data_IF_925046832554
#
_entry.id   IF_925046832554
#
_cell.length_a   1.000
_cell.length_b   1.000
_cell.length_c   1.000
_cell.angle_alpha   90.00
_cell.angle_beta   90.00
_cell.angle_gamma   90.00
#
_symmetry.space_group_name_H-M   'P 1'
#
loop_
_entity.id
_entity.type
_entity.pdbx_description
1 polymer ?
#
# COMPACT_ATOMS: atom_id res chain seq x y z
N UNK A 1 32.06 -10.93 -58.29
CA UNK A 1 30.95 -10.99 -59.28
C UNK A 1 31.09 -12.90 -59.45
N UNK A 2 30.40 -13.57 -59.14
CA UNK A 2 30.07 -14.84 -59.39
C UNK A 2 28.63 -15.32 -59.88
N UNK A 3 28.58 -15.66 -61.47
CA UNK A 3 27.84 -16.18 -61.92
C UNK A 3 27.02 -17.05 -61.58
N UNK A 4 26.11 -17.63 -60.55
CA UNK A 4 25.82 -18.80 -60.46
C UNK A 4 25.43 -19.20 -61.98
N UNK A 5 25.84 -20.33 -62.73
CA UNK A 5 25.50 -21.36 -63.69
C UNK A 5 24.59 -21.94 -62.72
N UNK A 6 23.56 -21.70 -63.38
CA UNK A 6 21.76 -22.58 -63.12
C UNK A 6 22.32 -23.93 -64.17
N UNK A 7 22.32 -24.79 -63.65
CA UNK A 7 22.53 -26.20 -64.64
C UNK A 7 21.29 -26.17 -65.12
N UNK A 8 20.86 -26.60 -66.50
CA UNK A 8 19.81 -27.10 -67.35
C UNK A 8 18.89 -28.30 -66.84
N UNK A 9 19.09 -28.83 -65.90
CA UNK A 9 18.41 -29.75 -65.66
C UNK A 9 16.96 -28.76 -64.55
N UNK A 10 17.23 -28.08 -63.62
CA UNK A 10 16.20 -27.46 -63.32
C UNK A 10 14.94 -26.62 -64.07
N UNK A 11 15.13 -26.43 -65.10
CA UNK A 11 14.12 -25.92 -65.76
C UNK A 11 13.22 -26.65 -66.61
N UNK A 12 13.46 -28.47 -66.00
CA UNK A 12 12.99 -29.26 -66.97
C UNK A 12 11.76 -29.49 -65.99
N UNK A 13 11.34 -29.57 -64.70
CA UNK A 13 10.52 -29.63 -63.65
C UNK A 13 8.82 -29.89 -64.17
N UNK A 14 9.05 -29.04 -65.48
CA UNK A 14 7.99 -28.91 -66.21
C UNK A 14 7.66 -28.90 -67.44
N UNK A 15 8.40 -29.74 -67.69
CA UNK A 15 8.59 -29.98 -69.51
C UNK A 15 7.37 -30.52 -70.00
N UNK A 16 7.17 -31.32 -69.21
CA UNK A 16 5.88 -32.19 -69.72
C UNK A 16 4.69 -31.76 -68.85
N UNK A 17 3.49 -31.33 -69.11
CA UNK A 17 2.13 -31.93 -68.40
C UNK A 17 0.96 -32.12 -69.45
N UNK A 18 -0.28 -32.86 -69.42
CA UNK A 18 0.22 -34.01 -68.57
C UNK A 18 1.25 -34.63 -69.14
N UNK A 19 1.88 -35.66 -68.22
CA UNK A 19 2.87 -36.79 -68.91
C UNK A 19 3.40 -37.40 -70.19
N UNK A 20 2.59 -36.93 -71.24
CA UNK A 20 2.25 -37.41 -72.88
C UNK A 20 2.37 -36.65 -73.77
N UNK A 21 2.84 -35.33 -73.64
CA UNK A 21 2.90 -34.36 -74.50
C UNK A 21 3.62 -33.01 -74.21
N UNK A 22 4.81 -32.67 -74.75
CA UNK A 22 5.59 -31.76 -74.79
C UNK A 22 4.98 -30.47 -75.18
N UNK A 23 5.33 -29.01 -74.47
CA UNK A 23 4.81 -27.94 -74.83
C UNK A 23 5.58 -27.61 -76.42
N UNK A 24 4.63 -26.92 -77.15
CA UNK A 24 4.98 -26.55 -78.85
C UNK A 24 6.34 -25.48 -78.55
N UNK A 25 5.96 -24.55 -77.71
CA UNK A 25 7.38 -23.48 -77.54
C UNK A 25 8.26 -24.44 -76.49
N UNK A 26 9.72 -23.94 -76.51
CA UNK A 26 10.63 -24.21 -75.27
C UNK A 26 10.84 -23.11 -74.61
N UNK A 27 10.21 -22.08 -74.60
CA UNK A 27 9.91 -21.15 -73.87
C UNK A 27 9.28 -20.85 -72.70
N UNK A 28 7.85 -21.95 -73.32
CA UNK A 28 7.13 -21.64 -72.03
C UNK A 28 7.02 -22.87 -70.85
N UNK A 29 7.89 -23.51 -70.78
CA UNK A 29 8.43 -24.73 -69.25
C UNK A 29 9.27 -23.06 -68.74
N UNK A 30 9.94 -22.40 -69.07
CA UNK A 30 10.79 -21.45 -68.40
C UNK A 30 9.62 -20.79 -68.21
N UNK A 31 9.52 -20.36 -68.49
CA UNK A 31 8.31 -19.16 -68.18
C UNK A 31 7.46 -19.62 -66.59
N UNK A 32 6.68 -20.59 -66.89
CA UNK A 32 6.07 -21.64 -66.07
C UNK A 32 6.99 -21.91 -64.76
N UNK A 33 8.59 -21.99 -65.07
CA UNK A 33 9.26 -22.88 -63.77
C UNK A 33 9.69 -21.07 -63.31
N UNK A 34 9.73 -19.69 -63.94
CA UNK A 34 10.02 -18.80 -63.05
C UNK A 34 8.67 -18.07 -62.40
N UNK A 35 7.26 -17.92 -63.22
CA UNK A 35 6.19 -17.79 -62.64
C UNK A 35 6.12 -17.98 -61.20
N UNK A 36 6.34 -19.77 -61.54
CA UNK A 36 6.31 -20.83 -60.39
C UNK A 36 7.14 -20.81 -59.12
N UNK A 37 8.57 -20.46 -59.43
CA UNK A 37 9.61 -20.04 -58.31
C UNK A 37 9.04 -18.44 -57.63
N UNK A 38 9.10 -17.82 -58.37
CA UNK A 38 8.32 -16.39 -57.69
C UNK A 38 7.08 -16.71 -56.82
N UNK A 39 6.25 -16.75 -57.52
CA UNK A 39 4.27 -17.82 -56.49
C UNK A 39 5.63 -18.67 -55.22
N UNK A 40 6.29 -19.12 -55.24
CA UNK A 40 6.66 -19.90 -54.30
C UNK A 40 7.60 -18.65 -53.23
N UNK A 41 8.44 -18.32 -53.74
CA UNK A 41 9.03 -17.15 -52.53
C UNK A 41 7.44 -16.06 -52.06
N UNK A 42 7.10 -15.62 -53.10
CA UNK A 42 6.05 -14.93 -52.88
C UNK A 42 5.14 -15.40 -51.19
N UNK A 43 4.87 -16.72 -51.39
CA UNK A 43 4.22 -17.76 -50.58
C UNK A 43 4.60 -17.73 -49.40
N UNK A 44 6.03 -18.08 -49.38
CA UNK A 44 7.19 -18.15 -48.26
C UNK A 44 6.93 -16.77 -47.57
N UNK A 45 7.85 -16.06 -48.53
CA UNK A 45 7.46 -14.71 -47.09
C UNK A 45 6.45 -13.81 -46.71
N UNK A 46 5.31 -14.46 -47.35
CA UNK A 46 3.72 -14.14 -46.59
C UNK A 46 3.62 -15.09 -45.29
N UNK A 47 3.53 -16.46 -45.69
CA UNK A 47 3.27 -17.15 -44.36
C UNK A 47 4.54 -16.62 -43.53
N UNK A 48 5.63 -16.68 -44.11
CA UNK A 48 6.86 -15.85 -42.40
C UNK A 48 6.18 -14.65 -41.69
N UNK A 49 6.19 -13.57 -42.61
CA UNK A 49 5.77 -12.44 -41.78
C UNK A 49 4.09 -12.75 -41.28
N UNK A 50 3.33 -13.35 -41.72
CA UNK A 50 1.75 -13.24 -41.28
C UNK A 50 1.80 -14.58 -39.91
N UNK A 51 2.30 -14.99 -40.45
CA UNK A 51 2.21 -16.61 -38.90
C UNK A 51 3.64 -17.26 -38.59
N UNK A 52 4.59 -16.38 -38.52
CA UNK A 52 6.13 -16.83 -38.35
C UNK A 52 6.34 -16.21 -36.57
N UNK A 53 5.07 -15.20 -36.15
CA UNK A 53 5.18 -14.99 -34.77
C UNK A 53 3.63 -15.76 -33.74
N UNK A 54 4.02 -15.93 -33.17
CA UNK A 54 2.92 -16.14 -31.86
C UNK A 54 3.12 -15.18 -30.70
N UNK A 55 1.67 -14.49 -30.46
CA UNK A 55 1.57 -13.71 -29.17
C UNK A 55 1.47 -15.04 -28.21
N UNK A 56 2.45 -14.67 -27.13
CA UNK A 56 2.66 -15.41 -25.67
C UNK A 56 2.30 -14.56 -24.39
N UNK A 57 1.41 -15.01 -23.91
CA UNK A 57 1.14 -14.02 -22.85
C UNK A 57 1.82 -14.80 -21.29
N UNK A 58 2.11 -14.33 -20.56
CA UNK A 58 2.83 -14.61 -19.40
C UNK A 58 2.01 -14.08 -18.15
N UNK A 59 1.65 -14.57 -17.10
CA UNK A 59 0.67 -13.75 -15.73
C UNK A 59 2.14 -13.80 -14.92
N UNK A 60 1.81 -12.42 -14.07
CA UNK A 60 3.35 -12.65 -13.17
C UNK A 60 2.39 -11.84 -12.07
N UNK A 61 2.80 -11.74 -10.96
CA UNK A 61 2.48 -11.32 -9.48
C UNK A 61 4.09 -10.42 -9.37
N UNK A 62 3.46 -8.69 -9.46
CA UNK A 62 4.34 -7.82 -8.80
C UNK A 62 4.28 -6.96 -7.78
N UNK A 63 5.20 -6.37 -7.31
CA UNK A 63 4.64 -5.67 -5.79
C UNK A 63 4.68 -4.23 -6.48
N UNK A 64 4.53 -3.74 -7.70
CA UNK A 64 4.83 -2.27 -7.83
C UNK A 64 3.64 -2.07 -9.14
N UNK A 65 2.84 -0.86 -9.33
CA UNK A 65 1.90 -1.04 -10.02
C UNK A 65 2.60 -0.63 -11.98
N UNK A 66 2.01 -0.81 -12.70
CA UNK A 66 2.37 -0.50 -13.97
C UNK A 66 1.63 -0.23 -15.03
N UNK A 67 2.00 1.38 -15.65
CA UNK A 67 0.50 2.00 -16.41
C UNK A 67 1.50 0.78 -17.56
N UNK A 68 -0.68 0.82 -18.59
CA UNK A 68 -0.55 -0.74 -19.44
C UNK A 68 0.35 0.10 -20.53
N UNK A 69 1.38 -0.98 -20.99
CA UNK A 69 2.22 -0.53 -22.28
C UNK A 69 1.66 -1.67 -23.20
N UNK A 70 2.09 -1.83 -24.45
CA UNK A 70 1.92 -2.41 -25.51
C UNK A 70 2.64 -4.09 -25.02
N UNK A 71 3.64 -4.01 -24.33
CA UNK A 71 3.99 -5.44 -23.86
C UNK A 71 3.40 -6.12 -22.41
N UNK A 72 3.35 -4.76 -21.00
CA UNK A 72 2.84 -5.13 -20.11
C UNK A 72 1.29 -4.61 -20.04
N UNK A 73 0.66 -5.13 -19.15
CA UNK A 73 -0.99 -4.99 -18.27
C UNK A 73 -1.03 -5.23 -17.39
N UNK A 74 -1.28 -4.57 -16.32
CA UNK A 74 -1.71 -4.80 -14.80
C UNK A 74 -2.77 -4.92 -14.78
N UNK A 75 -3.32 -5.49 -13.72
CA UNK A 75 -4.72 -5.05 -13.36
C UNK A 75 -4.71 -4.28 -11.92
N UNK A 76 -5.46 -3.46 -11.14
CA UNK A 76 -5.76 -2.88 -10.29
C UNK A 76 -5.70 -3.75 -8.65
N UNK A 77 -4.87 -3.51 -8.14
CA UNK A 77 -5.19 -4.54 -6.54
C UNK A 77 -6.33 -3.93 -6.06
N UNK A 78 -7.37 -5.06 -5.63
CA UNK A 78 -8.37 -5.21 -4.84
C UNK A 78 -7.95 -4.88 -2.78
N UNK A 79 -7.90 -3.94 -2.64
CA UNK A 79 -7.96 -3.97 -0.84
C UNK A 79 -9.33 -3.75 -0.44
N UNK A 80 -9.28 -4.40 0.35
CA UNK A 80 -10.59 -4.94 1.66
C UNK A 80 -10.40 -4.66 2.98
N UNK A 81 -12.08 -4.68 3.38
CA UNK A 81 -11.91 -3.91 4.88
C UNK A 81 -11.76 -5.50 6.01
N UNK A 82 -10.85 -5.34 6.97
CA UNK A 82 -10.30 -5.94 7.68
C UNK A 82 -8.83 -6.44 7.59
N UNK A 83 -8.37 -6.11 5.92
CA UNK A 83 -6.99 -7.03 5.64
C UNK A 83 -5.86 -6.08 6.37
N UNK A 84 -4.54 -6.14 6.65
CA UNK A 84 -3.55 -5.49 7.36
C UNK A 84 -2.42 -5.47 6.18
N UNK A 85 -2.16 -3.95 5.97
CA UNK A 85 -1.15 -3.66 5.15
C UNK A 85 0.02 -3.05 5.48
N UNK A 86 1.37 -2.55 4.93
CA UNK A 86 2.09 -2.25 5.47
C UNK A 86 2.86 -1.12 4.00
N UNK A 87 2.88 -0.19 4.35
CA UNK A 87 3.19 1.25 3.41
C UNK A 87 5.01 0.68 2.61
N UNK A 88 4.96 0.95 1.54
CA UNK A 88 6.20 1.29 0.95
C UNK A 88 6.57 2.63 0.55
N UNK A 89 7.79 2.83 0.43
CA UNK A 89 8.24 4.27 -0.44
C UNK A 89 7.76 4.02 -1.55
N UNK A 90 7.03 5.43 -2.72
CA UNK A 90 6.35 5.28 -3.97
C UNK A 90 7.76 5.44 -4.78
N UNK A 91 7.53 4.04 -5.67
CA UNK A 91 8.37 3.71 -6.68
C UNK A 91 8.81 4.87 -7.34
N UNK A 92 10.19 4.70 -7.73
CA UNK A 92 10.83 5.99 -8.39
C UNK A 92 10.62 5.03 -9.91
N UNK A 93 9.89 5.31 -10.77
CA UNK A 93 9.69 4.67 -12.06
C UNK A 93 10.83 5.28 -13.54
N UNK A 94 12.21 4.69 -13.31
CA UNK A 94 13.02 4.66 -14.26
C UNK A 94 12.22 4.30 -15.58
N UNK A 95 12.25 5.41 -16.38
CA UNK A 95 11.64 5.68 -17.72
C UNK A 95 11.72 4.12 -18.27
N UNK A 96 10.80 3.43 -19.57
CA UNK A 96 11.05 2.40 -20.14
C UNK A 96 11.85 1.30 -20.74
N UNK A 97 13.42 1.90 -20.18
CA UNK A 97 14.75 1.07 -20.36
C UNK A 97 15.42 0.49 -19.51
N UNK A 98 15.21 1.00 -18.22
CA UNK A 98 15.50 0.50 -17.09
C UNK A 98 16.10 -1.16 -16.82
N UNK A 99 16.95 -1.77 -16.83
CA UNK A 99 16.77 -2.97 -16.26
C UNK A 99 16.23 -3.09 -15.34
N UNK A 100 15.21 -4.34 -14.99
CA UNK A 100 14.53 -5.26 -14.20
C UNK A 100 15.53 -5.27 -13.39
N UNK A 101 16.26 -4.93 -12.17
CA UNK A 101 17.27 -5.15 -11.03
C UNK A 101 17.85 -3.97 -10.59
N UNK A 102 17.03 -3.21 -10.16
CA UNK A 102 17.09 -3.50 -7.90
C UNK A 102 16.38 -3.00 -7.58
N UNK A 103 15.35 -3.59 -6.94
CA UNK A 103 15.09 -3.13 -5.85
C UNK A 103 15.88 -2.16 -4.84
N UNK A 104 15.62 -0.62 -5.21
CA UNK A 104 16.18 0.16 -4.72
C UNK A 104 15.64 0.70 -3.14
N UNK A 105 16.56 -0.47 -2.31
CA UNK A 105 15.92 -0.30 -0.95
C UNK A 105 14.44 0.39 -0.68
N UNK A 106 14.06 -0.38 -1.18
CA UNK A 106 12.30 -0.31 -0.43
C UNK A 106 12.71 -0.17 1.29
N UNK A 107 12.31 1.22 1.42
CA UNK A 107 11.84 1.22 2.80
C UNK A 107 10.22 0.77 3.30
N UNK A 108 10.25 -0.25 4.21
CA UNK A 108 8.78 -0.74 3.79
C UNK A 108 8.16 0.47 5.27
N UNK A 109 7.19 0.37 5.60
CA UNK A 109 6.36 0.78 6.65
C UNK A 109 6.34 0.15 8.21
N UNK A 110 6.84 1.06 9.19
CA UNK A 110 6.63 0.15 10.43
C UNK A 110 5.31 -0.48 10.82
N UNK A 111 4.43 0.00 10.96
CA UNK A 111 3.10 -0.23 10.83
C UNK A 111 2.35 -1.03 10.24
N UNK A 112 1.57 -2.01 10.94
CA UNK A 112 0.61 -2.85 10.15
C UNK A 112 -0.66 -2.21 10.07
N UNK A 113 -1.31 -1.45 9.11
CA UNK A 113 -2.40 -0.76 8.62
C UNK A 113 -3.31 -1.04 8.18
N UNK A 114 -4.06 -1.34 9.11
CA UNK A 114 -5.77 -2.37 9.17
C UNK A 114 -7.08 -1.51 8.61
N UNK A 115 -7.18 -1.75 7.01
CA UNK A 115 -8.43 -1.03 6.33
C UNK A 115 -9.76 -1.37 7.17
N UNK A 116 -10.31 -0.44 8.22
CA UNK A 116 -11.76 -0.50 8.59
C UNK A 116 -12.92 -0.17 8.04
N UNK A 117 -12.55 1.25 6.80
CA UNK A 117 -13.72 1.60 6.40
C UNK A 117 -13.23 2.03 5.00
N UNK A 118 -13.89 2.09 4.06
CA UNK A 118 -14.14 3.00 2.70
C UNK A 118 -15.20 3.93 2.38
N UNK A 119 -15.02 5.02 1.96
CA UNK A 119 -16.16 5.97 1.46
C UNK A 119 -15.95 6.48 0.34
N UNK A 120 -16.47 6.90 -0.54
CA UNK A 120 -16.60 7.45 -1.41
C UNK A 120 -17.12 8.90 -1.86
N UNK A 121 -16.12 9.43 -2.00
CA UNK A 121 -16.65 11.40 -2.36
C UNK A 121 -16.83 12.13 -0.82
N UNK A 122 -16.88 13.38 -1.14
CA UNK A 122 -16.52 14.67 -0.40
C UNK A 122 -17.47 14.52 0.83
N UNK A 123 -19.79 13.86 0.42
CA UNK A 123 -19.82 13.56 2.00
C UNK A 123 -20.26 12.72 2.64
N UNK A 124 -19.44 11.54 2.62
CA UNK A 124 -18.93 11.13 3.76
C UNK A 124 -20.18 9.83 3.57
N UNK A 125 -21.02 9.45 3.04
CA UNK A 125 -22.08 8.66 2.93
C UNK A 125 -21.10 7.53 3.12
N UNK A 126 -21.30 6.61 4.27
CA UNK A 126 -21.18 4.80 4.26
C UNK A 126 -21.88 4.25 3.35
N UNK A 127 -20.88 3.67 2.17
CA UNK A 127 -22.18 3.21 1.03
C UNK A 127 -21.71 1.63 1.40
N UNK A 128 -21.42 1.37 2.61
CA UNK A 128 -21.39 -0.33 3.05
C UNK A 128 -20.51 -0.83 1.81
N UNK A 129 -19.13 -0.07 1.44
CA UNK A 129 -18.30 -1.09 0.39
C UNK A 129 -17.19 -1.22 1.45
N UNK A 130 -17.20 -2.44 1.02
CA UNK A 130 -15.88 -4.01 2.02
C UNK A 130 -14.52 -3.59 1.12
N UNK A 131 -14.31 -2.16 0.18
CA UNK A 131 -13.45 -2.87 -0.19
C UNK A 131 -13.28 -1.74 -1.76
N UNK A 132 -11.92 -1.64 -2.40
CA UNK A 132 -11.70 -0.77 -3.41
C UNK A 132 -10.60 -0.82 -3.87
N UNK A 133 -10.63 -0.38 -5.31
CA UNK A 133 -9.57 -0.72 -6.35
C UNK A 133 -8.47 0.45 -6.43
N UNK A 134 -7.23 -0.62 -6.15
CA UNK A 134 -5.94 0.65 -6.23
C UNK A 134 -5.22 0.47 -6.73
N UNK A 135 -4.51 1.54 -7.42
CA UNK A 135 -3.34 2.09 -8.49
C UNK A 135 -2.08 2.22 -7.44
N UNK A 136 -1.50 2.09 -6.72
CA UNK A 136 -0.17 2.63 -6.10
C UNK A 136 -0.17 4.22 -6.08
N UNK A 137 -1.41 4.80 -5.67
CA UNK A 137 -1.42 6.19 -5.12
C UNK A 137 -0.97 6.68 -4.08
N UNK A 138 0.00 7.68 -4.22
CA UNK A 138 0.33 8.29 -2.78
C UNK A 138 -0.87 8.38 -2.15
N UNK A 139 -0.48 8.07 -0.56
CA UNK A 139 -1.90 8.77 0.88
C UNK A 139 -1.32 10.18 0.78
N UNK A 140 -2.34 10.54 1.18
CA UNK A 140 -2.58 11.82 2.02
C UNK A 140 -3.30 11.76 2.76
N UNK A 141 -2.43 11.49 4.32
CA UNK A 141 -3.59 10.96 5.65
C UNK A 141 -3.25 11.65 6.61
N UNK A 142 -4.40 11.97 8.12
CA UNK A 142 -3.95 12.85 8.63
C UNK A 142 -4.20 12.02 9.81
N UNK A 143 -3.95 11.90 11.03
CA UNK A 143 -4.04 10.79 12.34
C UNK A 143 -5.06 11.99 13.20
N UNK A 144 -6.03 10.46 13.23
CA UNK A 144 -7.72 11.02 13.73
C UNK A 144 -7.68 10.09 14.98
N UNK A 145 -7.12 9.80 15.63
CA UNK A 145 -7.02 8.62 16.97
C UNK A 145 -6.56 8.40 17.44
N UNK A 146 -6.02 8.30 18.54
CA UNK A 146 -4.42 7.42 19.10
C UNK A 146 -5.30 6.92 20.60
N UNK A 147 -4.30 5.95 20.80
CA UNK A 147 -5.33 5.33 22.26
C UNK A 147 -3.73 4.86 22.67
N UNK A 148 -3.24 4.59 23.78
CA UNK A 148 -2.26 3.66 25.06
C UNK A 148 -2.74 3.34 26.40
N UNK A 149 -2.26 2.39 26.25
CA UNK A 149 -2.61 1.50 27.40
C UNK A 149 -1.32 0.82 28.07
N UNK A 150 -1.08 1.46 29.12
CA UNK A 150 0.27 0.99 30.14
C UNK A 150 -0.80 -0.18 31.23
N UNK A 151 -0.20 -1.22 31.63
CA UNK A 151 -0.67 -2.26 32.27
C UNK A 151 0.51 -2.63 33.49
N UNK A 152 0.20 -1.94 34.46
CA UNK A 152 1.65 -2.27 35.50
C UNK A 152 1.87 -3.46 36.44
N UNK A 153 0.64 -4.07 36.19
CA UNK A 153 0.75 -5.62 37.14
C UNK A 153 1.69 -6.61 36.50
N UNK A 154 1.13 -6.75 34.96
CA UNK A 154 1.88 -7.14 34.03
C UNK A 154 3.41 -6.68 33.50
N UNK A 155 3.41 -5.53 33.53
CA UNK A 155 4.40 -4.80 32.60
C UNK A 155 4.02 -4.98 31.46
N UNK A 156 2.84 -4.83 30.89
CA UNK A 156 2.57 -5.55 29.43
C UNK A 156 1.72 -3.15 28.90
N UNK A 157 1.94 -3.13 27.48
CA UNK A 157 1.37 -2.16 26.97
C UNK A 157 0.65 -2.63 25.40
N UNK A 158 -0.50 -1.68 25.20
CA UNK A 158 -1.38 -1.83 24.08
C UNK A 158 -1.03 -0.43 23.51
N UNK A 159 -1.03 -0.14 22.10
CA UNK A 159 -1.46 1.06 21.56
C UNK A 159 -2.73 0.46 20.33
N UNK A 160 -3.22 1.78 19.76
CA UNK A 160 -4.20 2.05 18.75
C UNK A 160 -3.55 3.48 17.95
N UNK A 161 -3.91 3.43 16.68
CA UNK A 161 -3.60 4.44 16.11
C UNK A 161 -4.57 4.70 14.52
N UNK A 162 -5.29 5.45 14.42
CA UNK A 162 -6.46 5.78 13.21
C UNK A 162 -6.16 6.57 12.07
N UNK A 163 -5.99 7.08 10.97
CA UNK A 163 -5.47 7.52 9.85
C UNK A 163 -6.82 7.54 9.24
N UNK A 164 -7.02 8.66 8.69
CA UNK A 164 -8.09 9.03 7.37
C UNK A 164 -7.56 9.25 6.50
N UNK A 165 -7.14 8.83 5.50
CA UNK A 165 -6.19 8.86 4.46
C UNK A 165 -7.66 9.09 2.85
N UNK A 166 -6.77 9.72 1.99
CA UNK A 166 -7.28 9.87 0.86
C UNK A 166 -6.69 9.31 -0.36
N UNK A 167 -7.70 8.55 -1.63
CA UNK A 167 -6.50 8.03 -2.36
C UNK A 167 -7.42 8.29 -3.93
N UNK A 168 -7.18 8.51 -4.97
CA UNK A 168 -7.77 8.56 -5.74
C UNK A 168 -8.20 7.17 -6.49
N UNK A 169 -9.68 7.77 -7.01
CA UNK A 169 -10.35 6.58 -7.62
C UNK A 169 -9.77 6.11 -8.68
N UNK A 170 -10.14 4.53 -8.98
CA UNK A 170 -9.55 4.03 -10.17
C UNK A 170 -10.95 3.79 -11.08
N UNK A 171 -11.63 4.05 -10.62
CA UNK A 171 -12.96 3.89 -11.83
C UNK A 171 -13.15 5.46 -12.37
N UNK A 172 -13.43 5.49 -13.84
CA UNK A 172 -13.29 7.16 -14.38
C UNK A 172 -14.89 7.63 -13.78
N UNK A 173 -14.65 8.71 -13.85
CA UNK A 173 -15.84 9.90 -13.23
C UNK A 173 -16.18 9.52 -11.51
N UNK A 174 -15.84 8.63 -10.71
CA UNK A 174 -15.97 8.26 -9.44
C UNK A 174 -14.98 9.50 -8.37
N UNK A 175 -15.36 9.60 -7.57
CA UNK A 175 -15.10 10.45 -6.44
C UNK A 175 -14.11 9.79 -5.60
N UNK A 176 -12.77 10.95 -5.15
CA UNK A 176 -11.97 9.77 -4.28
C UNK A 176 -12.15 9.27 -3.09
N UNK A 177 -11.64 8.25 -3.23
CA UNK A 177 -11.56 6.95 -1.78
C UNK A 177 -11.50 7.65 -0.55
N UNK A 178 -12.19 7.66 0.28
CA UNK A 178 -11.72 8.01 1.99
C UNK A 178 -11.67 6.96 2.73
N UNK A 179 -10.24 6.31 3.09
CA UNK A 179 -10.22 5.50 3.78
C UNK A 179 -9.84 5.22 5.41
N UNK A 180 -10.28 4.81 5.93
CA UNK A 180 -10.06 4.65 7.48
C UNK A 180 -9.03 3.68 7.63
N UNK A 181 -7.84 3.84 8.13
CA UNK A 181 -6.51 2.71 8.26
C UNK A 181 -6.44 2.59 10.13
N UNK A 182 -6.24 1.36 10.46
CA UNK A 182 -6.13 1.37 11.79
C UNK A 182 -4.60 0.50 12.17
N UNK A 183 -4.14 0.70 12.95
CA UNK A 183 -2.75 0.07 13.38
C UNK A 183 -2.79 -0.32 14.92
N UNK A 184 -2.98 -1.31 15.32
CA UNK A 184 -3.26 -1.85 16.58
C UNK A 184 -1.76 -2.83 16.84
N UNK A 185 -1.21 -2.25 18.23
CA UNK A 185 -0.62 -3.51 18.71
C UNK A 185 -0.34 -3.73 20.11
N UNK A 186 0.30 -4.71 20.56
CA UNK A 186 0.24 -5.38 22.06
C UNK A 186 1.38 -6.05 22.26
N UNK A 187 2.42 -5.86 23.08
CA UNK A 187 3.55 -6.70 23.27
C UNK A 187 3.74 -7.82 24.04
N UNK A 188 2.29 -8.05 23.82
CA UNK A 188 1.67 -9.64 24.25
C UNK A 188 2.10 -10.43 22.74
N UNK A 189 1.34 -9.68 21.74
CA UNK A 189 0.82 -10.58 20.56
C UNK A 189 2.10 -10.62 19.61
N UNK A 190 3.51 -10.39 19.79
CA UNK A 190 4.84 -10.03 19.41
C UNK A 190 5.04 -10.76 18.33
N UNK A 191 3.63 -11.04 16.95
CA UNK A 191 3.72 -11.20 15.68
C UNK A 191 4.17 -9.92 14.88
N UNK A 192 5.51 -8.80 15.13
CA UNK A 192 5.53 -7.97 13.84
C UNK A 192 6.66 -8.51 13.54
N UNK A 193 6.90 -8.67 11.99
CA UNK A 193 8.08 -8.20 11.33
C UNK A 193 9.56 -7.53 11.59
N UNK A 194 10.38 -8.18 11.51
CA UNK A 194 11.67 -7.75 12.05
C UNK A 194 12.03 -6.49 11.30
N UNK A 195 11.56 -6.26 10.20
CA UNK A 195 11.76 -5.11 9.28
C UNK A 195 10.92 -3.85 10.33
N UNK A 196 9.82 -4.36 11.46
CA UNK A 196 9.67 -2.79 11.88
C UNK A 196 10.03 -2.84 13.45
N UNK A 197 11.01 -3.77 13.40
CA UNK A 197 11.40 -3.67 15.24
C UNK A 197 11.98 -2.43 15.13
N UNK A 198 12.84 -1.69 14.68
CA UNK A 198 13.60 -0.74 14.64
C UNK A 198 12.79 0.52 15.36
N UNK A 199 11.67 0.76 14.62
CA UNK A 199 10.27 1.60 15.84
C UNK A 199 9.82 1.15 16.14
N UNK A 200 9.59 -0.23 16.54
CA UNK A 200 8.74 -0.83 17.81
C UNK A 200 10.21 -0.99 18.88
N UNK A 201 11.14 -0.95 18.18
CA UNK A 201 11.80 -0.71 20.21
C UNK A 201 11.71 0.82 20.20
N UNK A 202 12.02 1.48 19.58
CA UNK A 202 11.84 3.07 20.29
C UNK A 202 10.80 3.64 20.87
N UNK A 203 9.43 2.88 20.22
CA UNK A 203 8.53 3.25 21.17
C UNK A 203 8.30 2.32 22.47
N UNK A 204 8.54 1.43 22.46
CA UNK A 204 8.64 0.27 23.43
C UNK A 204 9.44 0.90 24.44
N UNK A 205 10.81 1.05 24.26
CA UNK A 205 11.81 1.90 25.17
C UNK A 205 11.01 3.07 25.82
N UNK A 206 10.27 4.14 24.77
CA UNK A 206 9.45 5.77 25.65
C UNK A 206 8.45 5.13 26.36
N UNK A 207 7.36 4.26 25.99
CA UNK A 207 6.32 3.39 26.55
C UNK A 207 6.68 3.27 27.57
N UNK A 208 7.57 1.94 27.87
CA UNK A 208 8.49 2.02 29.49
C UNK A 208 8.65 3.07 30.44
N UNK A 209 9.15 3.86 29.71
CA UNK A 209 8.88 5.13 30.92
C UNK A 209 8.02 5.54 31.72
N UNK A 210 6.95 4.74 31.07
CA UNK A 210 6.12 5.16 32.55
C UNK A 210 5.89 4.42 33.42
N UNK A 211 6.48 3.39 33.70
CA UNK A 211 6.97 2.23 35.04
C UNK A 211 7.97 2.88 35.65
N UNK A 212 8.82 4.23 35.33
CA UNK A 212 9.78 4.75 35.71
C UNK A 212 9.33 5.52 37.42
N UNK A 213 8.40 6.14 37.07
CA UNK A 213 7.73 6.89 38.37
C UNK A 213 6.54 6.32 38.88
N UNK A 214 6.29 5.05 38.59
CA UNK A 214 4.90 3.93 39.31
C UNK A 214 5.48 3.46 40.82
N UNK A 215 6.38 3.54 41.47
CA UNK A 215 7.07 3.47 42.53
C UNK A 215 6.44 4.61 43.60
N UNK A 216 6.50 5.86 42.88
CA UNK A 216 6.00 7.28 43.44
C UNK A 216 4.59 7.30 42.58
N UNK A 217 3.67 6.81 42.33
CA UNK A 217 2.36 6.89 42.60
C UNK A 217 1.02 6.50 43.60
N UNK A 218 1.20 8.04 44.36
CA UNK A 218 0.53 7.47 45.24
C UNK A 218 -0.04 8.71 45.63
N UNK A 219 -0.99 8.85 45.84
CA UNK A 219 -1.92 9.89 46.33
C UNK A 219 -3.61 9.46 47.45
N UNK A 220 -3.36 10.93 47.98
CA UNK A 220 -4.18 10.70 49.13
C UNK A 220 -5.70 11.09 48.71
N UNK A 221 -6.91 10.47 49.43
CA UNK A 221 -8.09 10.29 49.33
C UNK A 221 -8.45 12.03 48.84
N UNK A 222 -7.86 13.08 49.65
CA UNK A 222 -8.21 14.40 48.76
C UNK A 222 -7.61 15.02 48.03
N UNK A 223 -6.46 14.11 47.42
CA UNK A 223 -5.83 14.94 45.94
C UNK A 223 -6.02 15.31 45.14
N UNK A 224 -7.64 14.54 44.89
CA UNK A 224 -8.38 14.81 43.49
C UNK A 224 -9.75 15.27 43.82
N UNK A 225 -10.63 15.86 43.04
CA UNK A 225 -11.64 16.31 43.06
C UNK A 225 -12.72 14.95 43.41
N UNK A 226 -13.75 15.39 44.02
CA UNK A 226 -14.75 14.22 43.72
C UNK A 226 -15.04 13.41 42.12
N UNK A 227 -15.18 14.50 41.50
CA UNK A 227 -15.65 14.33 40.26
C UNK A 227 -15.13 13.45 39.17
N UNK A 228 -13.52 13.15 39.98
CA UNK A 228 -12.21 12.09 39.58
C UNK A 228 -12.60 10.78 39.48
N UNK A 229 -13.51 10.36 40.34
CA UNK A 229 -14.10 9.11 40.75
C UNK A 229 -15.25 8.55 40.03
N UNK A 230 -15.64 7.38 40.11
CA UNK A 230 -16.64 7.27 39.67
C UNK A 230 -17.93 6.56 40.68
N UNK A 231 -19.02 6.71 40.63
CA UNK A 231 -19.62 8.17 39.41
C UNK A 231 -19.22 9.44 39.31
N UNK A 232 -18.65 9.93 38.57
CA UNK A 232 -18.47 10.99 37.98
C UNK A 232 -19.06 12.36 38.57
N UNK A 233 -20.10 12.22 38.84
CA UNK A 233 -20.88 13.26 38.71
C UNK A 233 -21.29 13.77 40.42
N UNK A 234 -20.77 12.57 41.09
CA UNK A 234 -21.33 12.72 43.11
C UNK A 234 -19.96 13.39 43.56
N UNK A 235 -20.97 14.71 44.25
CA UNK A 235 -19.86 15.50 45.06
C UNK A 235 -19.95 14.85 46.18
N UNK A 236 -20.82 13.76 47.03
CA UNK A 236 -20.28 13.35 48.14
C UNK A 236 -19.90 11.63 47.90
N UNK A 237 -18.86 11.63 46.70
CA UNK A 237 -18.30 10.06 46.34
C UNK A 237 -17.23 9.96 47.46
N UNK A 238 -17.41 8.31 48.47
CA UNK A 238 -16.84 8.16 49.85
C UNK A 238 -15.27 7.39 48.86
N UNK A 239 -15.69 7.17 47.55
CA UNK A 239 -13.80 6.65 47.50
C UNK A 239 -13.10 8.06 46.47
N UNK A 240 -14.12 8.86 46.63
CA UNK A 240 -12.54 10.09 46.85
C UNK A 240 -12.23 10.20 48.37
N UNK A 241 -12.32 9.24 49.13
CA UNK A 241 -12.41 9.21 50.91
C UNK A 241 -10.84 7.96 50.85
N UNK A 242 -10.72 7.37 50.04
CA UNK A 242 -9.48 6.05 49.84
C UNK A 242 -8.25 6.58 49.61
N UNK A 243 -7.48 6.20 49.85
CA UNK A 243 -6.36 6.30 49.85
C UNK A 243 -5.75 5.49 48.64
N UNK A 244 -5.06 6.02 47.60
CA UNK A 244 -4.31 4.93 46.67
C UNK A 244 -3.07 5.60 46.73
N UNK A 245 -2.67 3.97 47.02
CA UNK A 245 -0.97 3.72 46.42
C UNK A 245 -0.75 2.58 45.28
N UNK A 246 0.21 2.84 44.97
CA UNK A 246 0.73 2.63 43.34
C UNK A 246 0.70 0.87 43.68
N UNK A 247 0.48 -0.14 44.73
CA UNK A 247 -0.71 -0.93 44.23
C UNK A 247 -1.33 -1.66 44.28
N UNK A 248 -2.40 -0.14 44.58
CA UNK A 248 -3.63 -0.32 43.90
C UNK A 248 -3.85 -0.07 42.26
N UNK A 249 -3.03 0.60 42.06
CA UNK A 249 -3.39 0.95 40.45
C UNK A 249 -2.41 -0.39 39.33
N UNK A 250 -3.74 0.02 38.42
CA UNK A 250 -4.20 -1.49 37.41
C UNK A 250 -3.11 -0.43 35.82
N UNK A 251 -3.45 0.28 35.73
CA UNK A 251 -3.24 0.36 34.61
C UNK A 251 -3.32 1.93 34.27
N UNK A 252 -2.54 2.35 33.30
CA UNK A 252 -2.80 4.05 33.13
C UNK A 252 -3.18 3.99 31.36
N UNK A 253 -4.34 4.65 31.36
CA UNK A 253 -4.80 4.98 29.44
C UNK A 253 -5.58 6.04 29.46
N UNK A 254 -4.94 6.51 28.09
CA UNK A 254 -5.25 7.55 27.39
C UNK A 254 -5.56 6.98 26.19
N UNK A 255 -7.41 7.73 25.62
CA UNK A 255 -7.33 7.80 24.43
C UNK A 255 -8.03 9.54 23.80
N UNK A 256 -7.46 9.76 22.73
CA UNK A 256 -7.91 11.01 21.93
C UNK A 256 -8.47 10.23 20.86
N UNK A 257 -9.47 11.54 20.42
CA UNK A 257 -10.55 11.25 19.16
C UNK A 257 -10.78 12.64 18.60
N UNK A 258 -11.24 12.89 18.00
CA UNK A 258 -12.23 13.98 17.16
C UNK A 258 -11.31 15.75 16.94
N UNK A 259 -10.08 14.48 16.33
CA UNK A 259 -9.09 16.35 16.09
C UNK A 259 -8.25 15.76 14.38
N UNK A 260 -7.84 15.63 13.83
CA UNK A 260 -7.14 15.92 12.78
C UNK A 260 -5.58 15.87 13.14
N UNK A 261 -4.20 15.50 12.87
CA UNK A 261 -3.03 15.88 13.06
C UNK A 261 -2.21 15.26 11.69
N UNK A 262 -1.77 16.98 11.55
CA UNK A 262 -1.10 16.57 10.22
C UNK A 262 0.56 17.02 10.51
N UNK A 263 1.28 15.52 9.79
CA UNK A 263 2.53 15.85 10.01
C UNK A 263 2.93 17.20 9.62
N UNK A 264 4.31 17.77 9.57
CA UNK A 264 5.02 18.77 8.96
C UNK A 264 5.52 18.34 7.54
N UNK A 265 5.88 19.62 6.90
CA UNK A 265 6.44 19.51 5.85
C UNK A 265 7.66 19.05 5.60
N UNK A 266 8.01 19.79 6.80
CA UNK A 266 9.92 19.37 6.87
C UNK A 266 9.93 18.35 8.05
N UNK A 267 9.54 17.61 8.20
CA UNK A 267 9.75 16.57 9.32
C UNK A 267 10.98 16.17 9.48
N UNK A 268 11.95 16.36 11.04
CA UNK A 268 13.12 15.47 10.96
C UNK A 268 12.86 14.79 12.34
N UNK A 269 13.74 13.38 11.68
CA UNK A 269 14.09 12.25 12.87
C UNK A 269 14.03 12.56 14.06
N UNK A 270 13.52 12.38 15.52
CA UNK A 270 13.79 12.75 16.44
C UNK A 270 14.65 11.81 17.13
N UNK A 271 15.95 12.96 18.00
CA UNK A 271 16.85 12.53 18.20
C UNK A 271 17.20 11.62 19.45
N UNK A 272 16.42 10.06 19.19
CA UNK A 272 15.63 9.18 20.38
C UNK A 272 17.11 8.80 21.46
N UNK A 273 17.95 9.40 21.82
CA UNK A 273 19.05 9.32 22.46
C UNK A 273 18.41 9.95 23.99
N UNK A 274 17.65 10.43 23.96
CA UNK A 274 16.76 11.49 25.52
C UNK A 274 15.36 10.33 25.18
N UNK A 275 15.81 9.56 26.36
CA UNK A 275 14.56 8.98 26.60
C UNK A 275 13.77 9.45 27.67
N UNK A 276 12.54 9.63 27.64
CA UNK A 276 11.44 10.11 28.34
C UNK A 276 11.24 11.53 28.23
N UNK A 277 12.12 12.20 27.47
CA UNK A 277 11.28 13.90 27.15
C UNK A 277 12.41 14.23 25.98
N UNK A 278 11.29 14.77 24.49
CA UNK A 278 11.88 15.24 23.60
C UNK A 278 10.54 15.63 22.47
N UNK A 279 10.57 16.49 21.83
CA UNK A 279 10.48 17.85 21.60
C UNK A 279 8.75 18.03 21.29
N UNK A 280 8.25 19.62 21.57
CA UNK A 280 7.16 19.78 20.94
C UNK A 280 6.85 18.83 19.69
N UNK A 281 5.46 18.79 19.34
CA UNK A 281 5.39 17.48 18.11
C UNK A 281 5.19 18.72 17.02
N UNK A 282 5.85 17.88 16.02
CA UNK A 282 6.66 18.52 14.88
C UNK A 282 5.39 18.71 14.08
N UNK A 283 3.97 18.14 14.21
CA UNK A 283 3.29 18.10 13.24
C UNK A 283 1.77 19.20 13.77
N UNK A 284 0.55 19.39 13.31
CA UNK A 284 -0.15 20.01 14.03
C UNK A 284 -1.35 19.33 13.89
N UNK A 285 -1.92 19.97 15.37
CA UNK A 285 -2.81 19.47 15.77
C UNK A 285 -3.98 20.07 15.44
N UNK A 286 -5.22 19.73 14.92
CA UNK A 286 -6.73 20.83 14.59
C UNK A 286 -7.39 20.21 15.54
N UNK A 287 -8.47 20.58 16.29
CA UNK A 287 -9.48 19.95 16.86
C UNK A 287 -10.73 20.05 15.99
N UNK A 288 -11.98 19.14 15.57
CA UNK A 288 -12.92 19.06 14.50
C UNK A 288 -13.64 19.91 15.20
N UNK A 289 -14.69 20.73 14.53
CA UNK A 289 -15.21 21.70 15.30
C UNK A 289 -14.73 22.62 15.87
N UNK A 290 -13.75 23.05 16.04
CA UNK A 290 -12.72 23.95 16.82
C UNK A 290 -12.52 25.17 15.73
N UNK A 291 -13.14 26.62 16.51
CA UNK A 291 -12.87 27.51 15.33
C UNK A 291 -11.65 28.09 15.44
N UNK A 292 -10.85 27.62 16.84
CA UNK A 292 -9.20 28.04 16.88
C UNK A 292 -8.67 27.17 17.06
N UNK A 293 -7.31 27.07 16.25
CA UNK A 293 -6.60 25.73 16.59
C UNK A 293 -5.82 26.07 18.13
N UNK A 294 -5.07 25.01 18.73
CA UNK A 294 -5.33 25.11 19.96
C UNK A 294 -3.43 25.52 19.92
N UNK A 295 -2.97 26.62 20.80
CA UNK A 295 -1.54 27.31 20.74
C UNK A 295 -0.81 26.40 21.27
N UNK A 296 -1.00 25.32 21.49
CA UNK A 296 0.29 24.74 21.95
C UNK A 296 -0.27 22.94 21.74
N UNK A 297 0.61 21.55 21.69
CA UNK A 297 0.09 20.40 21.82
C UNK A 297 -0.61 20.04 23.23
N UNK A 298 -0.48 20.54 24.38
CA UNK A 298 -0.44 20.19 25.76
C UNK A 298 -1.81 20.58 26.13
N UNK A 299 -2.40 22.17 25.66
CA UNK A 299 -3.76 22.67 25.50
C UNK A 299 -4.62 21.79 24.61
N UNK A 300 -4.19 21.57 23.49
CA UNK A 300 -4.94 20.87 22.17
C UNK A 300 -5.30 19.03 23.31
N UNK A 301 -4.51 19.00 23.84
CA UNK A 301 -4.42 17.30 24.28
C UNK A 301 -5.94 17.65 25.80
N UNK A 302 -5.95 18.75 26.15
CA UNK A 302 -6.55 19.10 27.49
C UNK A 302 -7.79 19.74 26.35
N UNK A 303 -8.04 20.05 25.91
CA UNK A 303 -9.17 20.74 24.86
C UNK A 303 -9.89 19.34 24.55
N UNK A 304 -9.34 18.11 23.89
CA UNK A 304 -9.85 17.05 23.61
C UNK A 304 -10.34 16.29 24.85
N UNK A 305 -9.71 16.24 25.60
CA UNK A 305 -10.31 15.52 27.11
C UNK A 305 -11.49 16.06 27.95
N UNK A 306 -11.32 17.67 27.51
CA UNK A 306 -12.14 18.55 27.78
C UNK A 306 -13.71 18.29 27.13
N UNK A 307 -13.83 17.89 25.47
CA UNK A 307 -14.48 18.04 24.77
C UNK A 307 -15.96 16.43 24.76
N UNK A 308 -14.66 15.50 25.87
CA UNK A 308 -15.68 13.94 26.34
C UNK A 308 -15.76 13.13 25.49
N UNK A 309 -15.08 13.08 24.27
CA UNK A 309 -14.39 12.03 23.33
C UNK A 309 -13.59 11.53 23.31
N UNK A 310 -12.23 12.17 24.28
CA UNK A 310 -11.05 11.97 24.36
C UNK A 310 -11.12 11.39 25.89
N UNK A 311 -10.04 10.42 26.51
CA UNK A 311 -10.16 10.68 27.94
C UNK A 311 -8.93 10.33 28.73
N UNK A 312 -8.48 10.30 29.50
CA UNK A 312 -7.26 9.89 30.22
C UNK A 312 -7.46 9.21 32.02
N UNK A 313 -7.40 8.00 31.80
CA UNK A 313 -8.12 6.80 32.88
C UNK A 313 -6.75 6.71 33.72
N UNK A 314 -6.76 6.19 35.09
CA UNK A 314 -6.07 5.33 36.07
C UNK A 314 -7.11 4.88 36.46
N UNK A 315 -6.99 2.84 36.40
CA UNK A 315 -7.88 1.88 36.64
C UNK A 315 -7.28 1.63 38.36
N UNK A 316 -7.87 1.42 38.73
CA UNK A 316 -7.27 1.59 40.72
C UNK A 316 -8.36 0.08 41.27
N UNK A 317 -7.85 -0.47 42.43
CA UNK A 317 -8.50 -1.77 42.57
C UNK A 317 -9.21 -1.27 43.61
N UNK A 318 -10.60 -2.03 44.01
CA UNK A 318 -11.47 -1.29 44.58
C UNK A 318 -12.47 -0.13 44.48
N UNK A 319 -11.76 0.57 43.58
CA UNK A 319 -12.14 2.00 42.73
C UNK A 319 -12.67 2.04 41.64
N UNK A 320 -12.31 1.40 40.76
CA UNK A 320 -12.17 1.56 39.12
C UNK A 320 -11.29 2.84 38.41
N UNK A 321 -12.50 3.52 37.67
CA UNK A 321 -11.22 4.14 36.51
C UNK A 321 -11.78 5.59 36.96
N UNK A 322 -10.11 5.59 37.51
CA UNK A 322 -9.91 7.42 37.78
C UNK A 322 -9.74 8.32 37.00
N UNK A 323 -10.26 9.31 36.75
CA UNK A 323 -10.03 10.54 35.68
C UNK A 323 -9.45 11.96 36.50
N UNK A 324 -8.16 11.74 36.42
CA UNK A 324 -7.62 13.00 37.00
C UNK A 324 -7.76 14.08 36.60
N UNK A 325 -8.40 14.18 35.55
CA UNK A 325 -8.59 15.56 35.07
C UNK A 325 -9.57 15.86 35.02
N UNK A 326 -10.07 16.36 35.85
CA UNK A 326 -11.60 17.23 36.12
C UNK A 326 -12.20 17.94 34.39
N UNK A 327 -13.59 17.87 34.48
CA UNK A 327 -14.07 18.26 33.62
C UNK A 327 -13.81 19.83 33.55
N UNK A 328 -13.89 20.69 32.12
CA UNK A 328 -13.25 21.89 32.36
C UNK A 328 -12.37 22.55 32.95
N UNK A 329 -10.90 21.49 33.25
CA UNK A 329 -9.77 21.67 33.69
C UNK A 329 -8.88 22.53 32.98
N UNK A 330 -8.01 23.37 33.36
CA UNK A 330 -6.97 24.27 32.64
C UNK A 330 -5.66 23.98 32.44
N UNK A 331 -4.35 24.54 32.08
CA UNK A 331 -3.34 23.89 32.56
C UNK A 331 -2.68 24.12 33.81
N UNK A 332 -3.48 25.49 34.36
CA UNK A 332 -2.92 25.58 35.78
C UNK A 332 -3.19 24.60 36.70
N UNK A 333 -4.50 23.63 36.80
CA UNK A 333 -5.15 22.63 37.24
C UNK A 333 -4.24 21.38 36.90
N UNK A 334 -3.99 21.07 35.65
CA UNK A 334 -2.47 20.05 35.77
C UNK A 334 -1.70 20.25 36.75
N UNK A 335 -1.43 21.11 36.49
CA UNK A 335 0.38 21.66 37.42
C UNK A 335 -0.02 21.65 38.99
N UNK A 336 -1.39 21.74 39.50
CA UNK A 336 -2.09 21.67 40.17
C UNK A 336 -2.08 20.12 41.19
N UNK A 337 -1.89 19.36 40.40
CA UNK A 337 -2.42 17.25 40.35
C UNK A 337 -1.33 16.79 41.57
N UNK A 338 -1.36 15.87 42.32
CA UNK A 338 -0.53 15.46 42.99
C UNK A 338 0.45 14.78 42.42
N UNK A 339 2.06 15.27 43.07
CA UNK A 339 3.11 14.46 42.02
C UNK A 339 2.95 12.39 42.34
N UNK A 340 3.30 12.42 41.63
CA UNK A 340 3.83 12.08 40.02
C UNK A 340 2.84 12.90 39.06
N UNK A 341 1.32 13.17 39.11
CA UNK A 341 1.12 13.03 37.83
C UNK A 341 0.97 13.79 37.12
N UNK A 342 1.33 15.31 37.33
CA UNK A 342 1.73 16.41 36.25
C UNK A 342 3.12 15.57 35.51
N UNK A 343 3.67 14.52 35.65
CA UNK A 343 5.06 14.33 35.05
C UNK A 343 4.44 13.16 34.65
N UNK A 344 3.78 12.07 34.85
CA UNK A 344 3.08 11.01 33.58
C UNK A 344 2.33 11.87 32.85
N UNK A 345 1.48 12.47 32.57
CA UNK A 345 0.96 13.64 31.99
C UNK A 345 1.61 13.84 30.63
N UNK A 346 2.66 15.02 31.13
CA UNK A 346 4.01 15.18 30.20
C UNK A 346 4.68 14.01 28.87
N UNK A 347 4.88 13.33 30.11
CA UNK A 347 5.38 11.74 29.71
C UNK A 347 4.67 11.47 28.52
N UNK A 348 3.62 11.16 28.91
CA UNK A 348 2.28 10.58 28.36
C UNK A 348 2.33 11.57 26.41
N UNK A 349 1.94 12.64 27.45
CA UNK A 349 1.56 13.50 25.93
C UNK A 349 3.05 13.59 24.97
N UNK A 350 4.53 13.26 25.48
CA UNK A 350 5.12 12.86 24.73
C UNK A 350 4.92 12.11 23.88
N UNK A 351 4.97 11.00 24.51
CA UNK A 351 5.16 9.44 23.58
C UNK A 351 3.67 9.74 22.53
N UNK A 352 2.34 9.81 23.15
CA UNK A 352 1.55 10.40 21.95
C UNK A 352 2.17 11.66 20.81
N UNK A 353 2.88 12.34 21.34
CA UNK A 353 3.45 13.18 19.65
C UNK A 353 4.26 11.93 19.09
N UNK A 354 5.50 11.62 19.66
CA UNK A 354 6.25 10.21 19.19
C UNK A 354 5.36 9.89 18.13
N UNK A 355 4.78 9.18 18.50
CA UNK A 355 3.57 8.30 18.33
C UNK A 355 2.97 8.62 17.09
N UNK A 356 2.28 9.56 16.50
CA UNK A 356 1.18 10.82 15.89
C UNK A 356 2.60 11.00 14.95
N UNK A 357 3.82 11.29 15.16
CA UNK A 357 4.45 12.19 13.73
C UNK A 357 5.59 10.54 13.39
N UNK A 358 5.56 9.33 13.86
CA UNK A 358 5.96 8.35 13.54
C UNK A 358 5.49 7.71 12.58
N UNK A 359 3.60 7.77 13.02
CA UNK A 359 2.38 7.25 11.82
C UNK A 359 2.41 8.00 10.64
N UNK A 360 2.55 9.25 11.13
CA UNK A 360 2.26 10.25 9.89
C UNK A 360 3.47 10.51 8.56
N UNK A 361 4.35 10.15 9.25
CA UNK A 361 5.94 9.58 8.53
C UNK A 361 5.63 8.19 7.87
N UNK A 362 5.04 7.22 8.71
CA UNK A 362 4.58 5.84 8.07
C UNK A 362 3.72 6.07 6.72
N UNK A 363 3.37 7.27 6.71
CA UNK A 363 1.85 7.25 5.74
C UNK A 363 2.26 8.54 4.49
N UNK A 364 2.84 9.66 5.27
CA UNK A 364 2.81 10.30 4.08
C UNK A 364 3.82 10.48 2.97
N UNK A 365 2.92 10.58 1.78
CA UNK A 365 3.51 10.78 0.76
C UNK A 365 3.97 9.09 0.42
N UNK A 366 3.64 8.25 1.06
CA UNK A 366 3.76 6.53 1.05
C UNK A 366 2.60 5.88 0.29
N UNK A 367 3.22 4.88 -0.26
CA UNK A 367 1.94 3.77 -0.88
C UNK A 367 1.23 2.38 -0.23
N UNK A 368 0.39 1.84 -0.21
CA UNK A 368 -0.23 0.42 0.36
C UNK A 368 0.37 -0.52 -0.12
N UNK A 369 1.45 -1.31 0.24
CA UNK A 369 1.78 -2.40 0.01
C UNK A 369 1.40 -3.35 -0.49
N UNK A 370 0.90 -3.83 -2.33
CA UNK A 370 0.25 -4.78 -2.57
C UNK A 370 0.59 -5.71 -3.66
N UNK A 371 -0.30 -6.33 -3.99
CA UNK A 371 0.38 -7.50 -5.04
C UNK A 371 -0.21 -7.23 -6.18
N UNK A 372 0.29 -6.93 -7.60
CA UNK A 372 -0.35 -6.27 -8.93
C UNK A 372 -0.44 -8.06 -9.43
N UNK A 373 -1.89 -8.31 -10.25
CA UNK A 373 -1.35 -9.05 -11.53
C UNK A 373 -0.95 -8.81 -12.68
N UNK A 374 -0.30 -8.99 -13.01
CA UNK A 374 0.09 -8.33 -14.62
C UNK A 374 0.36 -8.96 -15.73
N UNK A 375 -0.07 -8.91 -16.74
CA UNK A 375 -0.04 -9.77 -18.14
C UNK A 375 1.09 -9.22 -19.12
N UNK A 376 2.16 -10.43 -19.07
CA UNK A 376 3.34 -10.21 -20.24
C UNK A 376 3.13 -10.41 -21.32
N UNK A 377 2.58 -9.70 -22.67
CA UNK A 377 2.58 -10.13 -23.94
C UNK A 377 4.09 -10.42 -24.56
N UNK A 378 4.73 -11.20 -24.86
CA UNK A 378 5.63 -11.36 -26.00
C UNK A 378 5.55 -11.90 -27.59
N UNK A 379 5.53 -11.47 -28.48
CA UNK A 379 5.32 -12.00 -29.67
C UNK A 379 6.78 -12.60 -30.34
N UNK A 380 7.49 -13.70 -29.89
CA UNK A 380 8.57 -14.45 -30.81
C UNK A 380 8.41 -15.38 -31.68
N UNK A 381 9.34 -15.15 -32.18
CA UNK A 381 9.05 -16.00 -33.46
C UNK A 381 9.10 -17.67 -33.30
N UNK A 382 8.35 -18.21 -34.45
CA UNK A 382 7.94 -19.58 -34.09
C UNK A 382 9.64 -20.29 -34.03
N UNK A 383 9.64 -21.35 -33.45
CA UNK A 383 11.19 -22.25 -33.94
C UNK A 383 11.29 -22.63 -35.26
N UNK A 384 12.39 -23.14 -35.70
CA UNK A 384 12.71 -23.49 -37.02
C UNK A 384 11.68 -24.62 -37.74
N UNK A 385 11.46 -25.90 -36.79
CA UNK A 385 11.08 -27.18 -37.18
C UNK A 385 9.39 -26.50 -37.23
N UNK A 386 8.92 -26.24 -36.58
CA UNK A 386 6.93 -25.56 -36.34
C UNK A 386 6.73 -24.99 -37.85
N UNK A 387 7.84 -23.40 -37.55
CA UNK A 387 7.94 -22.62 -38.51
C UNK A 387 8.24 -23.80 -40.62
N UNK A 388 8.86 -24.24 -40.59
CA UNK A 388 9.11 -25.27 -41.80
C UNK A 388 8.18 -26.04 -42.09
N UNK A 389 7.23 -26.75 -40.82
CA UNK A 389 6.10 -27.45 -41.15
C UNK A 389 4.90 -26.32 -41.22
N UNK A 390 4.44 -25.37 -40.96
CA UNK A 390 3.51 -24.58 -41.41
C UNK A 390 4.02 -23.70 -42.95
N UNK A 391 5.08 -23.57 -43.17
CA UNK A 391 5.75 -23.24 -44.55
C UNK A 391 5.31 -24.27 -45.84
N UNK A 392 4.91 -25.89 -45.71
CA UNK A 392 5.11 -26.79 -46.35
C UNK A 392 3.56 -26.51 -46.51
N UNK A 393 2.66 -27.01 -45.17
CA UNK A 393 1.54 -26.91 -45.27
C UNK A 393 0.72 -25.80 -45.76
N UNK A 394 1.01 -24.79 -45.70
CA UNK A 394 0.14 -23.90 -45.84
C UNK A 394 0.41 -23.37 -47.37
N UNK A 395 1.52 -23.59 -47.73
CA UNK A 395 2.29 -23.21 -49.29
C UNK A 395 1.72 -24.59 -50.07
N UNK A 396 1.66 -25.52 -49.89
CA UNK A 396 1.37 -26.90 -50.57
C UNK A 396 -0.09 -26.71 -51.15
N UNK A 397 -1.09 -26.37 -50.82
CA UNK A 397 -2.72 -25.83 -51.21
C UNK A 397 -2.41 -25.07 -52.19
N UNK A 398 -1.66 -23.72 -52.21
CA UNK A 398 -2.12 -22.47 -52.65
C UNK A 398 -1.09 -22.58 -54.16
N UNK A 399 -0.09 -23.42 -53.64
CA UNK A 399 1.11 -23.46 -54.86
C UNK A 399 0.26 -24.32 -55.82
N UNK A 400 -0.09 -25.17 -55.73
CA UNK A 400 -0.98 -26.37 -56.06
C UNK A 400 -1.85 -25.80 -57.21
N UNK A 401 -2.82 -24.79 -56.44
CA UNK A 401 -3.82 -24.33 -57.50
C UNK A 401 -3.52 -23.23 -58.25
N UNK A 402 -2.31 -22.32 -57.62
CA UNK A 402 -1.42 -21.49 -58.68
C UNK A 402 -1.33 -22.16 -60.06
N UNK A 403 -0.28 -23.03 -59.69
CA UNK A 403 0.40 -24.02 -60.82
C UNK A 403 -0.87 -24.79 -61.68
N UNK A 404 -1.53 -25.25 -61.11
CA UNK A 404 -2.95 -25.48 -62.21
C UNK A 404 -3.46 -24.53 -63.08
N UNK A 405 -3.76 -23.59 -62.59
CA UNK A 405 -4.11 -21.99 -63.06
C UNK A 405 -2.99 -21.92 -64.49
N UNK A 406 -1.67 -21.85 -64.21
CA UNK A 406 -0.40 -21.58 -65.10
C UNK A 406 -0.93 -22.33 -66.15
N UNK A 407 -0.56 -23.91 -65.69
CA UNK A 407 -0.65 -24.66 -66.72
C UNK A 407 -1.89 -24.60 -67.45
N UNK A 408 -3.13 -24.38 -67.10
CA UNK A 408 -3.94 -24.29 -67.90
C UNK A 408 -4.05 -23.02 -68.73
N UNK A 409 -3.87 -21.84 -68.83
CA UNK A 409 -3.31 -20.92 -69.16
C UNK A 409 -2.41 -20.87 -70.53
N UNK A 410 -1.52 -21.97 -69.92
CA UNK A 410 0.01 -21.94 -70.79
C UNK A 410 -0.83 -23.20 -72.11
N UNK A 411 -1.60 -23.82 -71.74
CA UNK A 411 -2.58 -24.64 -72.71
C UNK A 411 -3.23 -24.11 -73.44
N UNK A 412 -3.47 -23.03 -73.62
CA UNK A 412 -4.22 -22.07 -74.48
C UNK A 412 -3.47 -21.56 -75.59
#
# INVERSE_FOLDING_TARGET
MGVFNLHAGVFGLFSEYPLTRNFKDPRIPMTVTILSALVLVGLITFNVLTQGSVSQTESVLRGHWHNKNSTLSCQPATMAMGNSYFTNTQPTYAGDNGELGRDAGEKRGSFSWSLQSVVRGPEGRDTGETGFYYQESPLDCNITGISLTYDFQIQSFSYSMRAMCVTPSVEKNTPDNYICLETRFSIVDRAVPRFTEEVQNILQAQIFGISKYYHELNFSANALPSTAFPPYNDLNNSLAQQEVGNRNILQWSVWLDGFNYTLAEKYRDFNHSYLYMQPEPQGKLFISGAEKNPTSFDQGTLDLLNAGKSGLQIAAVGIGGIRPIPPNANLTAIQQLPAPMPVFLNLTESILAIMMDMAGKDLDGRVLGTGYLCTITKTPWKKAIPMLAMIIGSCSGMFGAALTIMLFVARR
#
